data_IF_036752036754
#
_entry.id   IF_036752036754
#
_cell.length_a   1.000
_cell.length_b   1.000
_cell.length_c   1.000
_cell.angle_alpha   90.00
_cell.angle_beta   90.00
_cell.angle_gamma   90.00
#
_symmetry.space_group_name_H-M   'P 1'
#
loop_
_entity.id
_entity.type
_entity.pdbx_description
1 polymer ?
#
# COMPACT_ATOMS: atom_id res chain seq x y z
N UNK A 1 10.71 -48.04 -50.22
CA UNK A 1 9.66 -47.86 -49.59
C UNK A 1 9.30 -46.71 -48.78
N UNK A 2 8.51 -45.43 -49.51
CA UNK A 2 8.71 -44.29 -48.89
C UNK A 2 7.11 -44.03 -48.05
N UNK A 3 6.70 -44.35 -46.77
CA UNK A 3 5.29 -44.55 -46.64
C UNK A 3 5.16 -42.82 -46.27
N UNK A 4 4.25 -41.99 -46.96
CA UNK A 4 3.33 -40.75 -46.84
C UNK A 4 2.49 -40.87 -45.33
N UNK A 5 2.44 -40.24 -44.53
CA UNK A 5 1.72 -40.40 -43.35
C UNK A 5 0.83 -38.65 -43.91
N UNK A 6 -0.20 -38.98 -44.24
CA UNK A 6 -1.45 -37.95 -44.68
C UNK A 6 -2.22 -37.64 -42.68
N UNK A 7 -1.97 -36.34 -42.55
CA UNK A 7 -2.33 -35.25 -41.44
C UNK A 7 -3.65 -34.61 -41.61
N UNK A 8 -5.05 -35.82 -41.58
CA UNK A 8 -6.26 -34.58 -41.86
C UNK A 8 -6.71 -33.83 -40.75
N UNK A 9 -6.45 -32.83 -40.63
CA UNK A 9 -7.07 -31.73 -39.99
C UNK A 9 -8.84 -31.69 -40.19
N UNK A 10 -8.92 -31.76 -38.55
CA UNK A 10 -10.52 -31.95 -39.08
C UNK A 10 -10.93 -30.18 -37.68
N UNK A 11 -11.28 -29.52 -38.67
CA UNK A 11 -12.38 -28.10 -38.18
C UNK A 11 -13.41 -28.44 -38.00
N UNK A 12 -13.37 -28.53 -36.61
CA UNK A 12 -14.84 -28.46 -35.83
C UNK A 12 -15.27 -26.82 -35.83
N UNK A 13 -15.91 -26.13 -37.20
CA UNK A 13 -16.58 -24.91 -36.68
C UNK A 13 -17.61 -24.99 -36.24
N UNK A 14 -17.95 -24.16 -35.14
CA UNK A 14 -19.08 -23.75 -34.10
C UNK A 14 -19.96 -23.49 -34.71
N UNK A 15 -21.02 -23.70 -35.41
CA UNK A 15 -22.16 -22.97 -35.86
C UNK A 15 -23.14 -22.32 -34.76
N UNK A 16 -23.13 -21.32 -33.90
CA UNK A 16 -23.60 -20.38 -33.13
C UNK A 16 -25.31 -19.73 -33.80
N UNK A 17 -26.32 -20.83 -33.93
CA UNK A 17 -27.31 -20.37 -34.74
C UNK A 17 -27.67 -19.68 -33.65
N UNK A 18 -28.19 -18.43 -33.86
CA UNK A 18 -29.00 -17.05 -33.07
C UNK A 18 -30.24 -17.00 -32.93
N UNK A 19 -30.86 -18.06 -32.40
CA UNK A 19 -32.24 -17.89 -31.99
C UNK A 19 -32.86 -16.52 -31.96
N UNK A 20 -33.62 -15.38 -32.85
CA UNK A 20 -34.51 -14.53 -32.41
C UNK A 20 -35.33 -14.84 -31.41
N UNK A 21 -35.54 -14.43 -30.71
CA UNK A 21 -36.97 -14.52 -29.73
C UNK A 21 -37.26 -13.09 -29.54
N UNK A 22 -38.55 -13.30 -29.51
CA UNK A 22 -39.53 -11.76 -29.47
C UNK A 22 -39.77 -11.09 -28.53
N UNK A 23 -39.95 -10.31 -28.13
CA UNK A 23 -40.49 -9.67 -26.90
C UNK A 23 -40.37 -9.83 -25.65
N UNK A 24 -39.67 -9.23 -24.65
CA UNK A 24 -39.70 -8.86 -23.52
C UNK A 24 -38.92 -8.11 -23.08
N UNK A 25 -39.12 -6.84 -23.51
CA UNK A 25 -38.17 -5.64 -23.11
C UNK A 25 -38.45 -5.64 -21.33
N UNK A 26 -37.64 -6.30 -20.62
CA UNK A 26 -37.16 -5.72 -19.24
C UNK A 26 -36.27 -5.02 -18.86
N UNK A 27 -36.15 -4.18 -18.98
CA UNK A 27 -35.48 -2.64 -18.54
C UNK A 27 -34.70 -3.82 -16.81
N UNK A 28 -33.86 -4.46 -17.48
CA UNK A 28 -32.74 -4.90 -16.43
C UNK A 28 -31.71 -3.68 -16.60
N UNK A 29 -32.10 -2.49 -15.55
CA UNK A 29 -31.14 -1.50 -14.97
C UNK A 29 -29.90 -2.45 -14.72
N UNK A 30 -29.16 -2.79 -15.00
CA UNK A 30 -27.87 -3.28 -14.88
C UNK A 30 -27.04 -2.31 -13.99
N UNK A 31 -27.43 -3.22 -12.21
CA UNK A 31 -26.64 -2.13 -11.53
C UNK A 31 -24.84 -2.46 -12.04
N UNK A 32 -24.69 -1.21 -12.27
CA UNK A 32 -22.79 -1.69 -12.76
C UNK A 32 -22.45 -1.45 -10.72
N UNK A 33 -22.27 -2.85 -10.87
CA UNK A 33 -21.31 -2.91 -9.87
C UNK A 33 -20.26 -2.35 -9.97
N UNK A 34 -19.70 -1.65 -8.76
CA UNK A 34 -18.62 -0.86 -8.94
C UNK A 34 -17.13 -2.03 -8.61
N UNK A 35 -15.98 -1.49 -9.59
CA UNK A 35 -14.92 -2.10 -9.77
C UNK A 35 -14.48 -2.47 -8.13
N UNK A 36 -13.94 -3.77 -7.19
CA UNK A 36 -13.38 -4.31 -6.41
C UNK A 36 -12.15 -2.62 -5.56
N UNK A 37 -11.48 -2.47 -7.08
CA UNK A 37 -10.71 -0.70 -6.40
C UNK A 37 -10.44 -0.34 -7.41
N UNK A 38 -10.68 1.03 -7.27
CA UNK A 38 -10.34 2.10 -8.23
C UNK A 38 -9.86 2.79 -7.62
N UNK A 39 -9.05 3.18 -8.76
CA UNK A 39 -8.01 4.35 -8.49
C UNK A 39 -8.73 5.84 -8.38
N UNK A 40 -8.46 6.18 -7.07
CA UNK A 40 -9.21 8.05 -7.00
C UNK A 40 -8.25 9.20 -7.25
N UNK A 41 -8.69 10.28 -7.34
CA UNK A 41 -8.34 11.66 -7.49
C UNK A 41 -8.54 12.43 -6.19
N UNK A 42 -7.69 12.12 -4.85
CA UNK A 42 -7.81 12.63 -3.85
C UNK A 42 -6.18 13.67 -3.27
N UNK A 43 -6.37 14.88 -3.78
CA UNK A 43 -5.06 15.40 -3.63
C UNK A 43 -5.24 15.85 -2.47
N UNK A 44 -5.98 15.69 -1.38
CA UNK A 44 -5.97 15.93 0.09
C UNK A 44 -5.53 15.12 0.91
N UNK A 45 -5.48 13.63 0.48
CA UNK A 45 -5.01 12.24 0.63
C UNK A 45 -3.60 12.67 0.64
N UNK A 46 -3.09 12.94 -0.86
CA UNK A 46 -2.07 12.72 -1.12
C UNK A 46 -0.96 13.87 -0.18
N UNK A 47 -1.71 15.13 -0.57
CA UNK A 47 -1.13 16.61 0.14
C UNK A 47 -0.53 16.65 1.87
N UNK A 48 -1.82 15.20 2.68
CA UNK A 48 -1.73 14.97 3.59
C UNK A 48 -0.46 14.27 3.80
N UNK A 49 -0.17 12.83 2.88
CA UNK A 49 0.71 12.02 2.49
C UNK A 49 2.15 12.59 2.59
N UNK A 50 2.40 13.78 2.01
CA UNK A 50 3.52 14.37 1.52
C UNK A 50 3.35 15.25 3.01
N UNK A 51 3.24 15.66 3.57
CA UNK A 51 2.94 16.56 4.68
C UNK A 51 3.69 15.55 6.11
N UNK A 52 3.47 14.26 6.41
CA UNK A 52 3.59 13.35 6.97
C UNK A 52 5.19 12.82 6.72
N UNK A 53 5.20 12.94 5.22
CA UNK A 53 6.86 12.36 4.80
C UNK A 53 8.31 13.75 5.23
N UNK A 54 7.49 15.13 4.74
CA UNK A 54 8.60 15.87 5.34
C UNK A 54 8.38 16.28 6.58
N UNK A 55 7.62 15.57 7.47
CA UNK A 55 7.86 15.87 9.30
C UNK A 55 8.78 14.96 9.54
N UNK A 56 8.54 13.38 9.22
CA UNK A 56 9.77 12.22 9.25
C UNK A 56 10.31 13.03 8.97
N UNK A 57 11.11 13.27 7.93
CA UNK A 57 12.40 13.84 7.58
C UNK A 57 12.94 15.58 8.72
N UNK A 58 12.42 15.94 8.97
CA UNK A 58 12.37 16.95 9.61
C UNK A 58 12.46 16.33 11.06
N UNK A 59 12.24 14.88 11.34
CA UNK A 59 12.42 14.26 12.82
C UNK A 59 10.61 14.82 13.86
N UNK A 60 10.19 15.54 13.15
CA UNK A 60 8.65 16.09 13.93
C UNK A 60 8.33 14.52 14.15
N UNK A 61 7.63 14.30 15.48
CA UNK A 61 7.46 13.28 16.08
C UNK A 61 5.54 13.49 16.01
N UNK A 62 5.24 14.87 16.03
CA UNK A 62 3.88 15.33 16.80
C UNK A 62 3.64 15.83 14.94
N UNK A 63 4.10 16.30 13.89
CA UNK A 63 3.52 16.39 13.03
C UNK A 63 3.57 14.57 11.79
N UNK A 64 4.74 14.05 11.94
CA UNK A 64 4.41 12.24 11.93
C UNK A 64 2.85 11.68 12.24
N UNK A 65 2.53 11.72 13.54
CA UNK A 65 1.65 11.07 13.84
C UNK A 65 0.54 12.04 14.07
N UNK A 66 0.07 12.99 13.48
CA UNK A 66 -0.81 13.68 13.47
C UNK A 66 -1.86 13.13 12.87
N UNK A 67 -1.70 12.34 11.92
CA UNK A 67 -2.82 11.65 10.97
C UNK A 67 -3.47 10.35 11.95
N UNK A 68 -2.91 10.01 12.33
CA UNK A 68 -2.88 8.79 13.09
C UNK A 68 -4.02 8.64 13.86
N UNK A 69 -4.82 7.71 13.85
CA UNK A 69 -6.34 7.13 14.74
C UNK A 69 -5.19 6.72 16.10
N UNK A 70 -6.00 7.53 17.22
CA UNK A 70 -5.53 6.72 18.68
C UNK A 70 -5.36 5.31 18.63
N UNK A 71 -6.27 4.39 17.57
CA UNK A 71 -6.06 3.03 17.76
C UNK A 71 -5.85 2.41 16.77
N UNK A 72 -4.80 3.13 15.77
CA UNK A 72 -3.76 2.82 14.64
C UNK A 72 -3.23 1.51 14.63
N UNK A 73 -3.08 0.19 13.97
CA UNK A 73 -2.49 -0.76 13.79
C UNK A 73 -1.53 -0.09 13.09
N UNK A 74 -0.20 0.04 13.51
CA UNK A 74 1.14 -0.10 12.72
C UNK A 74 1.79 -1.56 12.66
N UNK A 75 2.27 -1.71 11.66
CA UNK A 75 3.02 -3.34 11.38
C UNK A 75 4.02 -3.22 10.57
N UNK A 76 4.67 -4.50 10.30
CA UNK A 76 5.95 -4.30 9.66
C UNK A 76 5.64 -5.53 8.80
N UNK A 77 6.23 -5.58 7.63
CA UNK A 77 6.60 -6.97 6.64
C UNK A 77 7.21 -8.43 6.96
N UNK A 78 7.88 -7.76 8.26
CA UNK A 78 8.14 -8.99 9.39
C UNK A 78 7.43 -9.40 10.47
N UNK A 79 6.02 -9.08 10.39
CA UNK A 79 5.25 -9.13 11.44
C UNK A 79 4.69 -8.87 12.62
N UNK A 80 5.87 -8.05 13.14
CA UNK A 80 5.55 -7.02 14.22
C UNK A 80 4.90 -5.98 14.05
N UNK A 81 4.18 -5.54 15.25
CA UNK A 81 2.99 -4.27 15.30
C UNK A 81 3.47 -3.73 16.54
N UNK A 82 2.72 -2.23 16.36
CA UNK A 82 2.18 -1.17 17.19
C UNK A 82 0.81 -1.31 17.20
N UNK A 83 0.53 -1.21 18.37
CA UNK A 83 -0.99 -0.88 18.47
C UNK A 83 -1.04 0.33 19.02
N UNK A 84 -1.78 1.72 18.62
CA UNK A 84 -2.11 2.96 19.38
C UNK A 84 -0.93 3.84 18.86
N UNK A 85 -1.25 5.23 18.94
CA UNK A 85 -0.83 6.21 18.24
C UNK A 85 0.43 6.82 19.56
N UNK A 86 0.41 6.09 20.19
CA UNK A 86 1.56 6.53 21.49
C UNK A 86 2.10 5.87 21.24
N UNK A 87 2.53 4.11 21.17
CA UNK A 87 3.46 3.36 21.29
C UNK A 87 4.05 3.27 19.34
N UNK A 88 3.27 4.30 18.32
CA UNK A 88 4.18 4.48 17.33
C UNK A 88 5.17 5.81 17.80
N UNK A 89 4.49 6.61 18.29
CA UNK A 89 5.28 8.26 18.73
C UNK A 89 6.83 7.43 19.36
N UNK A 90 6.29 6.79 20.78
CA UNK A 90 7.62 6.08 21.36
C UNK A 90 8.36 5.48 20.45
N UNK A 91 8.00 4.70 19.59
CA UNK A 91 8.94 4.17 18.58
C UNK A 91 9.98 4.69 17.85
N UNK A 92 9.33 5.89 17.31
CA UNK A 92 9.92 6.84 16.42
C UNK A 92 10.67 8.05 16.93
N UNK A 93 10.09 8.21 18.14
CA UNK A 93 11.20 9.09 18.83
C UNK A 93 12.24 8.59 19.12
N UNK A 94 12.43 7.11 19.82
CA UNK A 94 13.56 6.73 19.68
C UNK A 94 14.36 6.45 18.71
N UNK A 95 13.56 6.30 17.42
CA UNK A 95 14.55 5.88 16.35
C UNK A 95 14.85 7.60 15.67
N UNK A 96 14.30 8.44 15.75
CA UNK A 96 14.91 10.00 15.81
C UNK A 96 16.17 9.77 16.71
N UNK A 97 16.41 9.22 17.74
CA UNK A 97 17.70 9.66 18.62
C UNK A 97 18.70 9.11 18.06
N UNK A 98 18.49 8.37 17.25
CA UNK A 98 20.10 7.74 16.34
C UNK A 98 19.85 7.77 15.13
N UNK A 99 19.29 8.87 14.08
CA UNK A 99 18.86 9.36 13.12
C UNK A 99 19.44 10.49 12.96
N UNK A 100 21.32 10.61 12.11
CA UNK A 100 21.60 12.11 11.74
C UNK A 100 20.43 12.44 10.58
N UNK A 101 20.74 12.09 9.71
CA UNK A 101 19.84 12.61 8.75
C UNK A 101 19.07 11.62 7.62
N UNK A 102 17.68 12.05 7.13
CA UNK A 102 16.87 10.89 6.63
C UNK A 102 16.32 11.60 5.47
N UNK A 103 16.34 11.18 4.12
CA UNK A 103 15.49 11.97 3.19
C UNK A 103 14.99 10.81 2.23
N UNK A 104 13.72 11.43 1.97
CA UNK A 104 12.89 10.44 0.41
C UNK A 104 12.87 11.05 -0.73
N UNK A 105 13.26 10.18 -1.53
CA UNK A 105 13.06 10.47 -3.13
C UNK A 105 12.15 9.38 -4.05
N UNK A 106 12.09 9.85 -5.34
CA UNK A 106 11.22 8.75 -5.74
C UNK A 106 9.99 8.29 -5.77
N UNK A 107 9.30 9.07 -5.07
CA UNK A 107 8.04 8.98 -4.55
C UNK A 107 7.06 8.55 -5.82
N UNK A 108 6.09 7.62 -5.29
CA UNK A 108 5.21 7.26 -6.33
C UNK A 108 3.82 7.43 -4.81
N UNK A 109 2.39 8.39 -5.12
CA UNK A 109 2.11 8.21 -4.70
C UNK A 109 0.24 8.22 -5.16
N UNK A 110 -0.13 6.89 -4.99
CA UNK A 110 -1.42 5.83 -5.62
C UNK A 110 -3.04 6.03 -4.61
N UNK A 111 -3.44 7.08 -4.54
CA UNK A 111 -4.28 6.86 -4.23
C UNK A 111 -5.89 5.84 -4.03
N UNK A 112 -6.56 4.76 -4.05
CA UNK A 112 -7.26 4.16 -3.96
C UNK A 112 -8.72 4.04 -3.11
N UNK A 113 -9.59 3.59 -3.97
CA UNK A 113 -10.85 2.96 -2.70
C UNK A 113 -10.84 1.60 -3.07
N UNK A 114 -11.06 1.13 -1.93
CA UNK A 114 -11.11 -0.33 -1.90
C UNK A 114 -12.79 -0.44 -1.74
N UNK A 115 -13.64 -1.04 -2.94
CA UNK A 115 -14.89 -1.42 -2.41
C UNK A 115 -15.40 -2.89 -2.10
N UNK A 116 -14.63 -3.32 -1.50
CA UNK A 116 -14.66 -5.05 -1.08
C UNK A 116 -13.98 -4.58 0.38
N UNK A 117 -14.05 -5.37 1.14
CA UNK A 117 -13.12 -5.92 2.11
C UNK A 117 -12.85 -7.11 1.92
N UNK A 118 -11.29 -7.79 1.79
CA UNK A 118 -11.12 -8.66 0.76
C UNK A 118 -11.06 -10.14 2.35
N UNK A 119 -11.47 -11.16 1.86
CA UNK A 119 -11.67 -12.35 2.55
C UNK A 119 -10.66 -12.79 3.70
N UNK A 120 -10.80 -12.68 5.08
CA UNK A 120 -9.98 -13.09 5.90
C UNK A 120 -8.77 -11.88 6.76
N UNK A 121 -9.13 -10.95 5.59
CA UNK A 121 -7.49 -10.35 5.41
C UNK A 121 -7.46 -9.26 6.19
N UNK A 122 -6.07 -8.41 6.63
CA UNK A 122 -5.58 -7.56 7.29
C UNK A 122 -6.21 -6.00 6.66
N UNK A 123 -7.26 -5.83 5.76
CA UNK A 123 -7.24 -5.14 4.71
C UNK A 123 -8.72 -4.65 4.96
N UNK A 124 -9.03 -3.35 5.23
CA UNK A 124 -10.71 -2.84 5.47
C UNK A 124 -11.08 -2.42 4.30
N UNK A 125 -12.54 -2.22 3.53
CA UNK A 125 -13.03 -1.21 2.36
C UNK A 125 -12.70 -0.14 2.66
N UNK A 126 -12.92 1.04 1.96
CA UNK A 126 -12.65 2.46 2.09
C UNK A 126 -11.22 3.07 1.17
N UNK A 127 -10.82 3.88 1.89
CA UNK A 127 -9.61 5.09 1.61
C UNK A 127 -8.38 4.33 2.01
N UNK A 128 -7.24 4.12 0.72
CA UNK A 128 -6.04 3.35 1.21
C UNK A 128 -5.19 4.87 0.24
N UNK A 129 -4.14 4.69 0.84
CA UNK A 129 -2.55 5.45 0.24
C UNK A 129 -1.69 4.62 0.00
N UNK A 130 -1.51 3.80 -1.19
CA UNK A 130 -0.18 3.06 -1.59
C UNK A 130 0.60 4.47 -1.83
N UNK A 131 2.18 4.03 -1.29
CA UNK A 131 3.05 4.65 -1.50
C UNK A 131 4.76 3.75 -1.63
N UNK A 132 5.23 4.23 -2.82
CA UNK A 132 6.27 4.19 -2.85
C UNK A 132 7.86 4.93 -2.55
N UNK A 133 8.61 4.52 -1.76
CA UNK A 133 9.72 5.74 -2.10
C UNK A 133 11.17 4.99 -1.93
N UNK A 134 12.10 5.76 -2.24
CA UNK A 134 13.29 5.47 -1.85
C UNK A 134 13.96 6.05 -0.57
N UNK A 135 14.45 5.54 0.42
CA UNK A 135 14.63 6.29 1.71
C UNK A 135 16.31 6.61 1.94
N UNK A 136 16.79 7.75 1.69
CA UNK A 136 17.82 8.01 2.39
C UNK A 136 18.33 7.89 3.85
N UNK A 137 19.04 7.49 4.28
CA UNK A 137 19.47 7.65 6.14
C UNK A 137 20.79 7.85 6.09
N UNK A 138 21.28 8.27 7.15
CA UNK A 138 22.54 8.78 7.88
C UNK A 138 22.23 8.72 9.10
N UNK A 139 22.87 7.96 10.15
CA UNK A 139 22.54 7.59 11.31
C UNK A 139 23.90 8.52 12.17
N UNK A 140 23.90 8.41 13.70
CA UNK A 140 24.98 8.85 14.13
C UNK A 140 26.61 8.33 14.56
N UNK A 141 26.44 7.26 13.77
CA UNK A 141 27.76 6.27 14.14
C UNK A 141 28.10 6.25 12.95
N UNK A 142 28.11 7.60 11.68
CA UNK A 142 28.26 7.92 10.39
C UNK A 142 27.64 7.11 9.50
N UNK A 143 27.39 5.70 9.84
CA UNK A 143 26.72 4.91 9.21
C UNK A 143 25.84 5.35 7.41
N UNK A 144 25.77 5.14 6.74
CA UNK A 144 24.64 5.55 6.09
C UNK A 144 24.12 4.71 5.17
N UNK A 145 22.93 4.43 4.78
CA UNK A 145 22.10 3.17 3.78
C UNK A 145 21.13 3.90 3.17
N UNK A 146 20.86 3.27 1.79
CA UNK A 146 19.85 3.55 0.76
C UNK A 146 18.71 1.90 0.91
N UNK A 147 17.32 2.26 0.73
CA UNK A 147 16.37 1.17 0.55
C UNK A 147 15.33 1.48 0.05
N UNK A 148 14.29 0.72 -0.58
CA UNK A 148 12.80 1.03 -1.04
C UNK A 148 12.26 0.57 0.18
N UNK A 149 11.11 1.66 0.11
CA UNK A 149 9.78 1.01 1.00
C UNK A 149 8.46 1.63 0.41
N UNK A 150 8.04 0.49 0.66
CA UNK A 150 6.36 0.63 0.38
C UNK A 150 5.79 0.77 2.23
N UNK A 151 4.24 1.71 1.77
CA UNK A 151 3.57 1.93 3.14
C UNK A 151 1.93 1.77 2.14
N UNK A 152 1.01 1.16 3.02
CA UNK A 152 -0.22 0.71 2.68
C UNK A 152 -0.96 1.69 3.65
N UNK A 153 -1.47 2.24 3.67
CA UNK A 153 -2.49 3.35 4.93
C UNK A 153 -3.81 3.61 4.41
N UNK A 154 -4.31 2.70 5.34
CA UNK A 154 -6.19 2.79 5.57
C UNK A 154 -6.69 4.53 5.67
N UNK A 155 -7.77 4.96 5.57
CA UNK A 155 -8.14 5.76 6.19
C UNK A 155 -9.46 5.43 6.80
N UNK A 156 -9.65 5.99 7.97
CA UNK A 156 -11.26 5.61 8.34
C UNK A 156 -12.39 6.56 8.38
N UNK A 157 -13.84 6.61 8.44
CA UNK A 157 -14.26 8.19 8.42
C UNK A 157 -13.78 9.41 8.80
N UNK A 158 -13.24 9.09 9.81
CA UNK A 158 -12.75 10.48 10.38
C UNK A 158 -11.88 10.94 9.59
N UNK A 159 -10.78 10.41 8.42
CA UNK A 159 -9.94 10.88 7.71
C UNK A 159 -8.64 10.46 8.49
N UNK A 160 -8.75 9.52 9.44
CA UNK A 160 -7.43 9.50 10.28
C UNK A 160 -6.70 7.20 9.59
N UNK A 161 -5.45 7.60 9.99
CA UNK A 161 -5.06 6.44 9.47
C UNK A 161 -4.93 5.55 10.77
N UNK A 162 -5.96 4.22 10.59
CA UNK A 162 -6.07 3.21 11.56
C UNK A 162 -5.21 2.27 11.02
N UNK A 163 -5.22 1.97 10.18
CA UNK A 163 -3.99 1.12 9.88
C UNK A 163 -3.11 1.58 8.67
N UNK A 164 -1.48 1.09 9.01
CA UNK A 164 -0.88 1.16 8.65
C UNK A 164 0.17 -0.18 8.22
N UNK A 165 0.51 -0.31 7.36
CA UNK A 165 1.58 -1.24 6.87
C UNK A 165 2.92 -0.91 6.14
N UNK A 166 3.65 -1.46 6.59
CA UNK A 166 5.03 -0.60 6.01
C UNK A 166 6.11 -2.22 5.44
N UNK A 167 6.33 -2.17 4.45
CA UNK A 167 7.44 -3.24 3.43
C UNK A 167 8.84 -2.52 3.39
N UNK A 168 9.65 -3.13 4.40
CA UNK A 168 10.99 -2.43 4.25
C UNK A 168 11.96 -4.03 4.01
N UNK A 169 12.69 -4.14 3.97
CA UNK A 169 13.77 -4.60 4.48
C UNK A 169 14.37 -4.12 5.27
N UNK A 170 14.45 -4.87 6.71
CA UNK A 170 15.08 -4.09 7.99
C UNK A 170 16.24 -4.67 8.46
N UNK A 171 17.32 -5.50 7.55
CA UNK A 171 17.98 -6.13 7.78
C UNK A 171 19.66 -5.25 8.12
N UNK A 172 19.26 -3.92 6.66
CA UNK A 172 20.43 -3.15 6.47
C UNK A 172 20.56 -2.23 7.90
N UNK A 173 18.79 -1.68 8.02
CA UNK A 173 18.73 -0.96 9.02
C UNK A 173 18.92 -1.46 10.78
N UNK A 174 18.93 -2.59 10.95
CA UNK A 174 19.92 -3.24 11.68
C UNK A 174 20.79 -3.52 11.92
N UNK A 175 21.39 -4.15 10.74
CA UNK A 175 23.00 -3.78 10.79
C UNK A 175 23.83 -2.01 10.77
N UNK A 176 23.01 -1.68 10.27
CA UNK A 176 23.47 0.03 10.63
C UNK A 176 23.68 0.90 11.38
N UNK A 177 22.66 0.00 12.34
CA UNK A 177 22.51 0.92 13.39
C UNK A 177 22.56 0.06 15.23
N UNK A 178 22.79 -0.93 14.91
CA UNK A 178 23.14 -1.79 16.16
C UNK A 178 23.97 -1.41 16.79
N UNK A 179 24.49 -0.67 16.67
CA UNK A 179 25.58 -0.25 17.95
C UNK A 179 25.27 1.03 18.38
N UNK A 180 24.11 1.93 18.50
CA UNK A 180 23.23 2.89 18.41
C UNK A 180 22.12 2.53 19.58
N UNK A 181 21.45 1.38 19.42
CA UNK A 181 20.05 0.83 19.91
C UNK A 181 21.07 -0.27 21.37
N UNK A 182 20.61 0.36 22.53
CA UNK A 182 21.10 -0.54 23.59
C UNK A 182 19.91 -1.41 23.92
#
# INVERSE_FOLDING_TARGET
MISVIVIAAVLFGCNNEVKKDDGATTDTKSATSKAPVELINDSNLINATKATFTAFENKDIEGYTANLADNVMFRWSGGDSLVGKQAVKDYYTGRFNIIDNIKYSNHIFLPIMSNVSPNGGATAAGKWMLTWFQTNVKYKNGKAIQFWAHNAQHYNDAGKIDIFAQYIDRHPIIEASKDLVK
#
